data_IF_787161861127
#
_entry.id   IF_787161861127
#
_cell.length_a   1.000
_cell.length_b   1.000
_cell.length_c   1.000
_cell.angle_alpha   90.00
_cell.angle_beta   90.00
_cell.angle_gamma   90.00
#
_symmetry.space_group_name_H-M   'P 1'
#
loop_
_entity.id
_entity.type
_entity.pdbx_description
1 polymer ?
#
# COMPACT_ATOMS: atom_id res chain seq x y z
N UNK A 1 -5.98 8.59 -23.62
CA UNK A 1 -5.43 9.34 -22.66
C UNK A 1 -4.77 8.07 -21.51
N UNK A 2 -3.38 8.14 -21.31
CA UNK A 2 -3.35 7.60 -19.80
C UNK A 2 -3.35 8.74 -19.11
N UNK A 3 -4.13 7.71 -17.48
CA UNK A 3 -4.66 8.53 -16.47
C UNK A 3 -3.00 8.57 -15.71
N UNK A 4 -2.47 10.21 -15.36
CA UNK A 4 -1.25 10.01 -14.63
C UNK A 4 -1.41 10.04 -13.05
N UNK A 5 -1.21 7.94 -13.01
CA UNK A 5 -1.73 7.79 -11.73
C UNK A 5 -0.94 8.56 -10.48
N UNK A 6 -0.20 9.49 -10.35
CA UNK A 6 0.56 10.15 -9.41
C UNK A 6 1.52 9.69 -8.65
N UNK A 7 1.74 7.99 -9.89
CA UNK A 7 3.40 7.22 -9.19
C UNK A 7 4.33 6.98 -10.03
N UNK A 8 5.38 7.15 -9.71
CA UNK A 8 6.75 6.86 -10.83
C UNK A 8 7.09 5.62 -10.79
N UNK A 9 7.65 5.37 -11.88
CA UNK A 9 7.61 3.52 -12.56
C UNK A 9 8.13 3.25 -11.59
N UNK A 10 9.41 3.36 -10.90
CA UNK A 10 10.12 2.79 -9.89
C UNK A 10 9.13 2.38 -8.71
N UNK A 11 8.58 3.28 -8.53
CA UNK A 11 7.12 2.62 -7.54
C UNK A 11 5.75 1.69 -7.87
N UNK A 12 5.34 1.77 -9.17
CA UNK A 12 4.74 0.68 -9.80
C UNK A 12 5.60 -0.62 -9.73
N UNK A 13 7.22 -0.93 -10.02
CA UNK A 13 7.49 -1.91 -10.01
C UNK A 13 8.03 -2.46 -8.85
N UNK A 14 7.96 -1.51 -7.44
CA UNK A 14 8.26 -2.04 -6.01
C UNK A 14 6.56 -2.97 -5.83
N UNK A 15 5.88 -2.10 -5.75
CA UNK A 15 4.33 -2.69 -5.92
C UNK A 15 3.86 -4.21 -6.44
N UNK A 16 3.87 -4.13 -7.82
CA UNK A 16 4.22 -5.35 -8.24
C UNK A 16 5.22 -6.56 -7.80
N UNK A 17 6.11 -6.13 -7.66
CA UNK A 17 7.28 -7.09 -6.42
C UNK A 17 6.22 -7.51 -5.50
N UNK A 18 5.90 -6.18 -4.49
CA UNK A 18 5.46 -6.58 -3.47
C UNK A 18 3.74 -7.77 -3.40
N UNK A 19 3.36 -7.55 -4.70
CA UNK A 19 2.31 -8.51 -4.88
C UNK A 19 2.20 -10.10 -5.24
N UNK A 20 3.38 -9.56 -6.06
CA UNK A 20 4.29 -11.40 -6.38
C UNK A 20 4.31 -11.94 -5.44
N UNK A 21 5.50 -10.86 -4.19
CA UNK A 21 5.88 -11.69 -2.83
C UNK A 21 4.64 -12.11 -1.81
N UNK A 22 3.56 -11.28 -1.94
CA UNK A 22 2.27 -11.78 -1.07
C UNK A 22 1.94 -13.01 -1.50
N UNK A 23 1.58 -13.01 -2.82
CA UNK A 23 1.18 -14.91 -3.61
C UNK A 23 2.26 -15.81 -3.12
N UNK A 24 3.97 -15.59 -3.37
CA UNK A 24 4.44 -16.00 -3.23
C UNK A 24 4.53 -17.07 -1.57
N UNK A 25 4.77 -15.90 -0.70
CA UNK A 25 4.20 -16.16 0.43
C UNK A 25 3.28 -17.17 0.74
N UNK A 26 1.66 -16.86 0.49
CA UNK A 26 0.95 -17.21 0.81
C UNK A 26 0.65 -19.04 0.04
N UNK A 27 1.11 -19.20 -1.58
CA UNK A 27 1.66 -20.30 -1.97
C UNK A 27 2.48 -21.46 -0.76
N UNK A 28 3.18 -20.75 -0.56
CA UNK A 28 4.73 -21.11 0.69
C UNK A 28 3.30 -21.57 2.10
N UNK A 29 2.79 -21.20 2.35
CA UNK A 29 2.32 -21.35 3.65
C UNK A 29 1.13 -22.43 3.12
N UNK A 30 0.48 -22.25 2.39
CA UNK A 30 -0.43 -23.88 1.34
C UNK A 30 0.10 -24.60 1.25
N UNK A 31 1.30 -25.05 1.82
CA UNK A 31 2.18 -25.84 1.42
C UNK A 31 2.46 -26.41 0.03
N UNK A 32 1.85 -25.58 -0.81
CA UNK A 32 2.08 -25.42 -2.55
C UNK A 32 3.18 -26.29 -3.28
N UNK A 33 3.30 -27.83 -3.82
CA UNK A 33 4.46 -28.40 -4.42
C UNK A 33 5.27 -27.58 -5.71
N UNK A 34 5.01 -26.51 -5.95
CA UNK A 34 5.24 -25.78 -6.74
C UNK A 34 6.21 -24.22 -6.66
N UNK A 35 5.86 -23.84 -5.04
CA UNK A 35 6.17 -22.61 -4.65
C UNK A 35 7.62 -22.14 -4.38
N UNK A 36 7.75 -20.80 -4.10
CA UNK A 36 9.33 -20.72 -4.11
C UNK A 36 9.55 -21.37 -2.32
N UNK A 37 10.72 -21.70 -2.33
CA UNK A 37 11.61 -21.83 -1.54
C UNK A 37 11.74 -20.93 -0.46
N UNK A 38 11.50 -21.29 0.69
CA UNK A 38 11.86 -20.06 1.90
C UNK A 38 13.15 -19.36 2.19
N UNK A 39 14.01 -20.06 1.61
CA UNK A 39 15.50 -19.01 1.83
C UNK A 39 14.80 -18.30 0.03
N UNK A 40 14.52 -18.22 -0.90
CA UNK A 40 14.78 -17.64 -1.68
C UNK A 40 13.40 -16.79 -1.75
N UNK A 41 12.37 -16.96 -0.68
CA UNK A 41 11.37 -15.61 0.07
C UNK A 41 12.10 -14.71 0.65
N UNK A 42 13.07 -15.41 1.75
CA UNK A 42 13.65 -14.42 2.29
C UNK A 42 14.55 -13.59 1.82
N UNK A 43 15.16 -13.84 0.99
CA UNK A 43 16.44 -13.02 0.36
C UNK A 43 15.52 -12.42 -0.56
N UNK A 44 14.24 -12.68 -1.01
CA UNK A 44 13.48 -11.86 -2.02
C UNK A 44 12.99 -10.21 -1.04
N UNK A 45 12.91 -10.98 -0.09
CA UNK A 45 12.04 -10.34 1.22
C UNK A 45 13.06 -8.76 1.42
N UNK A 46 14.34 -9.03 1.68
CA UNK A 46 14.89 -8.12 1.51
C UNK A 46 15.49 -6.77 0.55
N UNK A 47 15.83 -7.75 -0.30
CA UNK A 47 15.79 -6.76 -1.77
C UNK A 47 14.34 -6.00 -1.70
N UNK A 48 13.29 -6.21 -1.64
CA UNK A 48 11.90 -5.89 -1.79
C UNK A 48 12.42 -4.56 -1.12
N UNK A 49 12.83 -4.71 0.25
CA UNK A 49 12.73 -3.82 1.51
C UNK A 49 13.58 -2.70 1.23
N UNK A 50 14.76 -3.29 0.69
CA UNK A 50 15.95 -2.17 -0.09
C UNK A 50 15.52 -1.09 -1.27
N UNK A 51 15.02 -1.75 -2.02
CA UNK A 51 13.81 -1.15 -2.94
C UNK A 51 13.12 -0.37 -2.48
N UNK A 52 11.75 -0.50 -1.52
CA UNK A 52 11.03 0.56 -1.09
C UNK A 52 11.19 1.85 -0.15
N UNK A 53 12.88 1.66 0.47
CA UNK A 53 13.51 2.66 1.45
C UNK A 53 14.57 3.20 0.36
N UNK A 54 14.68 2.84 -0.92
CA UNK A 54 15.29 3.34 -1.90
C UNK A 54 14.68 4.72 -2.76
N UNK A 55 12.84 4.08 -2.64
CA UNK A 55 12.17 5.01 -3.00
C UNK A 55 12.33 6.70 -2.39
N UNK A 56 12.61 7.52 -3.35
CA UNK A 56 12.76 9.16 -2.81
C UNK A 56 11.92 9.59 -2.45
N UNK A 57 11.65 10.37 -0.63
CA UNK A 57 10.43 11.22 -0.63
C UNK A 57 10.46 12.02 -1.46
N UNK A 58 9.44 13.25 -1.48
CA UNK A 58 8.67 13.91 -2.16
C UNK A 58 9.79 15.08 -2.23
N UNK A 59 9.91 15.30 -1.12
CA UNK A 59 11.29 16.88 -0.93
C UNK A 59 12.14 16.61 -2.41
N UNK A 60 12.43 14.96 -2.61
CA UNK A 60 13.89 14.62 -3.64
C UNK A 60 13.83 14.52 -4.50
N UNK A 61 12.22 14.52 -5.45
CA UNK A 61 12.06 14.52 -6.64
C UNK A 61 11.62 15.83 -7.39
N UNK A 62 11.91 15.64 -8.77
CA UNK A 62 11.21 16.18 -9.81
C UNK A 62 9.97 16.89 -9.52
N UNK A 63 9.07 18.34 -9.64
CA UNK A 63 7.84 18.16 -9.87
C UNK A 63 6.68 17.16 -10.01
N UNK A 64 6.39 16.66 -9.23
CA UNK A 64 4.87 15.65 -9.46
C UNK A 64 3.47 16.42 -9.93
N UNK A 65 2.68 15.42 -10.45
CA UNK A 65 1.39 16.32 -10.73
C UNK A 65 0.49 16.45 -9.78
N UNK A 66 1.18 14.76 -8.71
CA UNK A 66 0.37 14.62 -7.55
C UNK A 66 1.46 13.80 -6.11
N UNK A 67 2.30 14.90 -5.76
CA UNK A 67 2.97 14.63 -4.84
C UNK A 67 2.98 13.93 -3.85
N UNK A 68 1.35 14.44 -3.11
CA UNK A 68 0.89 13.85 -2.11
C UNK A 68 0.40 12.68 -2.12
N UNK A 69 -0.14 12.09 -2.86
CA UNK A 69 -0.62 10.92 -4.20
C UNK A 69 0.71 9.98 -3.82
N UNK A 70 1.54 10.63 -4.24
CA UNK A 70 2.93 9.65 -4.63
C UNK A 70 3.29 9.17 -3.01
N UNK A 71 3.26 9.90 -2.05
CA UNK A 71 4.16 10.14 -0.40
C UNK A 71 3.03 9.56 0.16
N UNK A 72 1.88 9.50 -0.24
CA UNK A 72 0.76 8.37 0.42
C UNK A 72 1.28 7.25 0.57
N UNK A 73 1.17 6.64 -1.03
CA UNK A 73 1.53 5.38 -1.70
C UNK A 73 3.12 4.76 -1.00
N UNK A 74 4.13 5.95 -1.34
CA UNK A 74 5.34 5.41 -0.85
C UNK A 74 5.61 4.89 0.86
N UNK A 75 4.66 6.01 1.53
CA UNK A 75 4.92 5.70 3.44
C UNK A 75 3.98 4.37 3.23
N UNK A 76 2.48 3.76 2.74
CA UNK A 76 1.70 2.81 2.71
C UNK A 76 3.14 1.78 2.28
N UNK A 77 3.45 1.47 1.21
CA UNK A 77 4.13 0.91 1.01
C UNK A 77 5.39 0.00 1.96
N UNK A 78 6.16 1.17 2.81
CA UNK A 78 7.04 1.02 3.57
C UNK A 78 6.62 0.14 5.05
N UNK A 79 5.14 0.63 5.16
CA UNK A 79 4.33 -0.06 6.40
C UNK A 79 3.87 -1.58 6.10
N UNK A 80 3.63 -1.36 4.63
CA UNK A 80 3.42 -2.86 4.37
C UNK A 80 4.78 -3.70 4.67
N UNK A 81 6.04 -3.08 4.26
CA UNK A 81 6.65 -3.87 4.02
C UNK A 81 7.49 -4.01 5.75
N UNK A 82 6.93 -3.06 6.42
CA UNK A 82 7.52 -3.49 7.90
C UNK A 82 6.85 -4.23 8.90
N UNK A 83 5.39 -4.28 8.41
CA UNK A 83 4.31 -4.46 9.20
C UNK A 83 3.86 -6.18 8.59
N UNK A 84 3.90 -6.43 7.32
CA UNK A 84 3.63 -7.29 6.57
C UNK A 84 5.12 -8.14 6.43
N UNK A 85 5.57 -7.74 5.00
CA UNK A 85 6.59 -8.46 4.48
C UNK A 85 7.71 -9.06 5.03
N UNK A 86 8.18 -8.43 5.89
CA UNK A 86 9.66 -8.47 6.76
C UNK A 86 9.20 -7.49 7.82
N UNK A 87 8.40 -8.22 9.18
CA UNK A 87 8.36 -8.36 10.41
C UNK A 87 9.28 -7.85 10.92
N UNK A 88 9.52 -6.49 11.37
CA UNK A 88 10.79 -5.88 12.00
C UNK A 88 10.77 -5.84 13.56
N UNK A 89 11.32 -6.57 14.25
CA UNK A 89 10.75 -6.58 15.91
C UNK A 89 11.13 -5.53 16.61
N UNK A 90 10.16 -5.30 17.29
CA UNK A 90 10.45 -3.68 18.13
C UNK A 90 10.10 -2.27 17.08
N UNK A 91 9.27 -2.65 16.34
CA UNK A 91 9.17 -1.41 15.02
C UNK A 91 8.09 -0.36 15.36
N UNK A 92 7.63 -0.29 16.54
CA UNK A 92 6.93 0.26 17.46
C UNK A 92 7.04 1.86 16.76
N UNK A 93 8.31 2.81 17.29
CA UNK A 93 8.14 3.90 16.91
C UNK A 93 8.40 4.47 15.63
N UNK A 94 9.07 3.45 14.94
CA UNK A 94 9.34 3.41 13.37
C UNK A 94 7.45 3.51 12.82
N UNK A 95 6.62 2.57 12.88
CA UNK A 95 5.09 2.52 12.60
C UNK A 95 4.60 4.02 12.71
N UNK A 96 5.14 4.11 13.91
CA UNK A 96 3.90 5.57 14.95
C UNK A 96 4.24 6.41 13.64
N UNK A 97 5.74 6.88 13.18
CA UNK A 97 5.79 8.18 13.11
C UNK A 97 5.36 8.10 11.33
N UNK A 98 5.75 6.74 10.64
CA UNK A 98 5.08 6.44 9.66
C UNK A 98 3.79 6.65 8.98
N UNK A 99 3.35 6.32 10.20
CA UNK A 99 1.68 6.02 10.65
C UNK A 99 1.30 7.88 10.63
N UNK A 100 1.57 8.50 10.94
CA UNK A 100 1.50 9.94 11.17
C UNK A 100 1.81 10.69 9.85
N UNK A 101 2.81 10.33 9.53
CA UNK A 101 3.00 10.75 7.92
C UNK A 101 1.97 10.24 7.29
N UNK A 102 1.54 9.49 6.81
CA UNK A 102 0.65 8.67 5.86
C UNK A 102 -0.44 9.49 6.38
N UNK A 103 -1.14 9.80 7.11
CA UNK A 103 -2.64 10.21 7.71
C UNK A 103 -2.06 12.36 7.19
N UNK A 104 -0.50 12.56 7.37
CA UNK A 104 -0.76 14.06 6.89
C UNK A 104 -1.34 13.82 4.82
N UNK A 105 -0.57 12.64 4.75
CA UNK A 105 -0.09 12.42 2.90
C UNK A 105 -1.60 12.25 2.60
N UNK A 106 -2.15 10.83 3.37
CA UNK A 106 -3.56 11.24 2.61
C UNK A 106 -4.76 12.44 2.49
N UNK A 107 -4.55 13.41 4.09
CA UNK A 107 -5.51 14.57 3.63
C UNK A 107 -5.25 15.62 2.65
N UNK A 108 -3.34 15.61 2.73
CA UNK A 108 -3.33 16.54 1.73
C UNK A 108 -3.32 15.81 0.56
N UNK A 109 -3.48 14.65 -0.12
CA UNK A 109 -4.00 14.37 -1.75
C UNK A 109 -5.42 14.61 -1.73
N UNK A 110 -6.48 14.17 -0.53
CA UNK A 110 -7.80 14.76 -1.13
C UNK A 110 -7.93 16.06 -1.82
N UNK A 111 -6.82 16.72 -1.57
CA UNK A 111 -6.84 18.06 -1.75
C UNK A 111 -6.22 18.45 -3.34
N UNK A 112 -5.87 17.34 -3.78
CA UNK A 112 -4.67 16.85 -5.00
C UNK A 112 -6.05 16.93 -5.80
N UNK A 113 -6.32 15.63 -5.43
CA UNK A 113 -7.35 15.18 -6.29
C UNK A 113 -9.55 14.98 -5.98
N UNK A 114 -9.97 15.80 -5.69
CA UNK A 114 -11.40 16.58 -5.87
C UNK A 114 -12.56 14.38 -6.02
N UNK A 115 -12.03 13.46 -5.36
CA UNK A 115 -12.53 12.17 -6.05
C UNK A 115 -11.68 11.33 -5.47
N UNK A 116 -10.88 11.56 -5.24
CA UNK A 116 -9.73 10.19 -4.32
C UNK A 116 -9.88 9.12 -4.56
N UNK A 117 -9.48 8.60 -5.38
CA UNK A 117 -9.59 7.16 -6.14
C UNK A 117 -8.40 6.25 -5.45
N UNK A 118 -7.53 6.71 -4.79
CA UNK A 118 -6.53 6.10 -4.49
C UNK A 118 -6.64 6.12 -2.45
N UNK A 119 -7.05 6.96 -1.88
CA UNK A 119 -7.29 6.74 -0.36
C UNK A 119 -7.49 5.53 0.63
N UNK A 120 -8.57 5.09 -0.10
CA UNK A 120 -9.24 3.78 0.31
C UNK A 120 -8.17 2.47 1.12
N UNK A 121 -7.41 2.08 -0.05
CA UNK A 121 -6.12 1.50 0.18
C UNK A 121 -4.96 1.72 1.52
N UNK A 122 -4.72 3.19 1.36
CA UNK A 122 -3.94 3.68 2.51
C UNK A 122 -4.86 4.12 3.68
N UNK A 123 -5.82 4.11 3.75
CA UNK A 123 -6.97 4.03 5.12
C UNK A 123 -6.64 2.34 5.21
N UNK A 124 -6.27 1.41 4.73
CA UNK A 124 -6.23 0.17 4.82
C UNK A 124 -4.81 -0.42 5.50
N UNK A 125 -4.07 0.25 4.95
CA UNK A 125 -2.00 -0.17 5.03
C UNK A 125 -1.76 0.74 6.73
N UNK A 126 -2.61 1.66 6.87
CA UNK A 126 -2.39 2.85 8.23
C UNK A 126 -2.84 2.27 9.20
N UNK A 127 -4.16 1.77 8.77
CA UNK A 127 -5.40 1.19 10.04
C UNK A 127 -4.87 -0.02 10.28
N UNK A 128 -3.70 -0.62 9.49
CA UNK A 128 -3.60 -2.17 10.31
C UNK A 128 -2.17 -1.52 11.15
N UNK A 129 -1.10 -0.52 10.73
CA UNK A 129 -0.33 -0.50 11.12
C UNK A 129 -0.46 0.55 12.54
N UNK A 130 -1.81 0.85 12.73
CA UNK A 130 -2.38 1.69 13.88
C UNK A 130 -2.45 0.78 14.82
N UNK A 131 -2.93 -0.42 14.63
CA UNK A 131 -3.51 -1.75 15.64
C UNK A 131 -2.78 -1.11 16.78
N UNK A 132 -4.09 -1.42 18.11
CA UNK A 132 -4.22 -1.35 19.42
C UNK A 132 -3.23 0.30 19.31
N UNK A 133 -2.73 1.36 18.76
CA UNK A 133 -2.24 2.59 19.07
C UNK A 133 -3.59 3.79 18.72
N UNK A 134 -2.88 4.65 19.38
CA UNK A 134 -3.78 5.81 19.51
C UNK A 134 -4.62 6.15 17.93
N UNK A 135 -3.69 6.24 17.35
CA UNK A 135 -3.81 6.54 15.92
C UNK A 135 -4.81 6.05 15.00
N UNK A 136 -5.10 4.90 15.73
CA UNK A 136 -6.31 4.05 15.04
C UNK A 136 -7.24 4.68 14.76
N UNK A 137 -7.70 5.33 15.84
CA UNK A 137 -9.40 6.21 15.82
C UNK A 137 -9.57 7.22 14.82
N UNK A 138 -7.95 7.74 14.39
CA UNK A 138 -8.51 8.70 13.09
C UNK A 138 -8.80 7.77 11.89
N UNK A 139 -8.17 6.72 11.65
CA UNK A 139 -7.75 5.78 10.00
C UNK A 139 -9.47 5.54 10.51
N UNK A 140 -10.06 4.72 11.42
CA UNK A 140 -11.83 4.14 11.73
C UNK A 140 -12.64 5.05 11.68
N UNK A 141 -12.42 6.50 11.63
CA UNK A 141 -13.26 7.49 11.58
C UNK A 141 -13.16 7.76 9.59
N UNK A 142 -12.35 8.22 9.47
CA UNK A 142 -11.98 8.36 7.89
C UNK A 142 -12.63 6.95 6.78
N UNK A 143 -12.53 5.81 7.60
CA UNK A 143 -12.98 4.18 6.92
C UNK A 143 -14.50 4.71 6.67
N UNK A 144 -14.78 4.72 8.15
CA UNK A 144 -16.44 5.33 8.38
C UNK A 144 -17.11 6.55 7.15
N UNK A 145 -15.74 7.88 7.06
CA UNK A 145 -16.78 8.52 6.20
C UNK A 145 -16.73 7.80 4.91
N UNK A 146 -15.69 7.54 4.36
CA UNK A 146 -15.46 6.61 3.02
C UNK A 146 -16.75 5.66 2.92
N UNK A 147 -16.85 5.05 3.47
CA UNK A 147 -18.04 3.68 3.76
C UNK A 147 -19.45 4.50 3.69
N UNK A 148 -19.48 5.46 4.18
CA UNK A 148 -20.90 6.56 4.21
C UNK A 148 -21.03 7.06 2.93
N UNK A 149 -19.70 7.50 2.10
CA UNK A 149 -20.01 8.47 1.07
C UNK A 149 -20.10 7.02 -0.15
N UNK A 150 -19.65 6.20 -0.08
CA UNK A 150 -19.80 5.09 -1.09
C UNK A 150 -21.43 3.91 -0.34
N UNK A 151 -21.41 3.32 -1.66
CA UNK A 151 -22.54 2.10 -1.72
C UNK A 151 -21.93 0.78 -0.72
N UNK A 152 -21.18 0.87 0.02
CA UNK A 152 -20.20 -0.32 0.78
C UNK A 152 -21.19 -0.80 1.86
N UNK A 153 -21.82 -1.73 2.12
CA UNK A 153 -22.82 -2.34 3.21
C UNK A 153 -22.20 -3.75 3.53
N UNK A 154 -21.36 -4.54 2.44
CA UNK A 154 -20.93 -5.59 3.10
C UNK A 154 -19.26 -5.51 2.67
N UNK A 155 -18.53 -6.85 3.17
CA UNK A 155 -17.47 -7.08 3.18
C UNK A 155 -17.22 -7.24 1.89
N UNK A 156 -18.37 -8.32 0.84
CA UNK A 156 -18.15 -8.35 -0.40
C UNK A 156 -17.77 -7.29 -1.50
N UNK A 157 -18.11 -5.94 -0.77
CA UNK A 157 -17.71 -4.60 -1.81
C UNK A 157 -16.54 -4.31 -1.38
N UNK A 158 -16.05 -4.84 -0.51
CA UNK A 158 -14.12 -4.47 -0.25
C UNK A 158 -13.82 -5.33 -1.38
N UNK A 159 -13.87 -6.52 -1.43
CA UNK A 159 -13.67 -7.19 -2.53
C UNK A 159 -13.26 -6.46 -3.60
N UNK A 160 -14.40 -6.42 -3.89
CA UNK A 160 -14.85 -5.51 -5.65
C UNK A 160 -13.64 -4.05 -5.22
N UNK A 161 -13.21 -3.68 -4.64
CA UNK A 161 -12.75 -2.51 -4.77
C UNK A 161 -10.91 -3.30 -4.59
N UNK A 162 -10.81 -4.15 -3.79
CA UNK A 162 -9.46 -4.45 -4.23
C UNK A 162 -9.63 -5.33 -5.52
N UNK A 163 -10.28 -5.70 -6.21
CA UNK A 163 -10.25 -6.51 -7.80
C UNK A 163 -10.50 -5.53 -8.65
N UNK A 164 -10.46 -4.02 -8.57
CA UNK A 164 -11.08 -2.68 -9.35
C UNK A 164 -9.11 -2.53 -9.48
N UNK A 165 -8.20 -3.08 -8.26
CA UNK A 165 -6.79 -2.78 -8.48
C UNK A 165 -6.22 -3.98 -8.70
N UNK A 166 -6.57 -5.27 -9.13
CA UNK A 166 -6.04 -6.36 -9.36
C UNK A 166 -6.28 -5.98 -10.93
N UNK A 167 -7.24 -5.71 -11.77
CA UNK A 167 -7.51 -5.94 -12.99
C UNK A 167 -7.43 -5.22 -14.03
N UNK A 168 -6.23 -4.27 -14.08
CA UNK A 168 -4.99 -3.95 -15.15
C UNK A 168 -4.45 -4.85 -16.15
N UNK A 169 -4.27 -5.75 -15.63
CA UNK A 169 -2.97 -6.83 -16.67
C UNK A 169 -3.59 -8.03 -17.28
N UNK A 170 -5.06 -8.09 -17.25
CA UNK A 170 -5.66 -9.25 -18.21
C UNK A 170 -6.54 -9.07 -18.88
N UNK A 171 -5.82 -8.15 -20.25
CA UNK A 171 -6.70 -8.09 -21.44
C UNK A 171 -5.23 -7.78 -22.91
N UNK A 172 -4.36 -8.58 -23.04
CA UNK A 172 -4.40 -8.82 -24.39
C UNK A 172 -3.57 -10.03 -24.53
N UNK A 173 -5.11 -10.92 -24.95
CA UNK A 173 -4.41 -12.45 -25.75
C UNK A 173 -5.74 -13.11 -26.33
N UNK A 174 -6.09 -12.12 -26.91
CA UNK A 174 -7.20 -12.82 -28.41
C UNK A 174 -6.21 -12.29 -29.72
#
# INVERSE_FOLDING_TARGET
MSRSTGMTQDMLSVFEIFGAMTKAIQHYLDGEPKGLTHEVILRTRYDVQHRILSLPPITDLPVLEFPFTYEACRLGGLIYSIAVLLPIPNSYLVLKELVQQLQTAIEMSRLESPGGIHADIHLWLGGIAALDKPERYWYVRELVALVRSTDFWEWSDVDKILERYQGEHVNKGE
#
